data_IF_962036273588
#
_entry.id   IF_962036273588
#
_cell.length_a   1.000
_cell.length_b   1.000
_cell.length_c   1.000
_cell.angle_alpha   90.00
_cell.angle_beta   90.00
_cell.angle_gamma   90.00
#
_symmetry.space_group_name_H-M   'P 1'
#
loop_
_entity.id
_entity.type
_entity.pdbx_description
1 polymer ?
#
# COMPACT_ATOMS: atom_id res chain seq x y z
N UNK A 1 1.08 16.96 1.19
CA UNK A 1 -0.12 17.12 1.17
C UNK A 1 -0.95 18.06 0.65
N UNK A 2 -1.10 18.14 -0.76
CA UNK A 2 -1.80 18.77 -1.55
C UNK A 2 -2.91 18.07 -2.22
N UNK A 3 -2.36 16.59 -2.22
CA UNK A 3 -3.12 15.42 -2.86
C UNK A 3 -4.27 14.88 -1.82
N UNK A 4 -4.25 14.92 -0.41
CA UNK A 4 -5.32 14.75 0.79
C UNK A 4 -6.20 15.98 0.22
N UNK A 5 -5.85 17.00 0.38
CA UNK A 5 -6.96 18.04 0.43
C UNK A 5 -7.73 18.26 -1.07
N UNK A 6 -7.19 17.66 -1.98
CA UNK A 6 -7.52 18.06 -3.11
C UNK A 6 -8.28 17.28 -3.98
N UNK A 7 -7.91 15.58 -3.63
CA UNK A 7 -8.13 14.59 -4.79
C UNK A 7 -8.81 13.31 -3.16
N UNK A 8 -8.75 13.50 -2.33
CA UNK A 8 -8.66 12.28 -1.24
C UNK A 8 -10.26 11.86 -1.26
N UNK A 9 -10.93 13.10 -0.88
CA UNK A 9 -12.32 12.83 -0.57
C UNK A 9 -12.87 12.78 -2.11
N UNK A 10 -12.42 13.44 -3.51
CA UNK A 10 -13.67 13.20 -4.79
C UNK A 10 -12.50 11.84 -4.97
N UNK A 11 -11.71 10.90 -4.91
CA UNK A 11 -11.12 9.78 -5.09
C UNK A 11 -12.08 8.73 -4.46
N UNK A 12 -12.36 9.06 -3.01
CA UNK A 12 -13.15 8.05 -2.06
C UNK A 12 -14.59 7.99 -3.00
N UNK A 13 -14.96 9.37 -2.85
CA UNK A 13 -16.80 9.30 -3.60
C UNK A 13 -16.87 8.42 -4.87
N UNK A 14 -15.92 8.35 -6.44
CA UNK A 14 -15.78 8.22 -7.55
C UNK A 14 -15.29 6.65 -7.38
N UNK A 15 -14.57 6.57 -6.36
CA UNK A 15 -14.41 4.86 -6.24
C UNK A 15 -12.55 4.82 -6.72
N UNK A 16 -12.49 5.39 -7.22
CA UNK A 16 -10.54 5.64 -7.70
C UNK A 16 -9.66 4.83 -6.42
N UNK A 17 -10.11 5.53 -5.22
CA UNK A 17 -9.45 4.98 -4.29
C UNK A 17 -9.94 5.59 -2.92
N UNK A 18 -9.43 4.16 -1.63
CA UNK A 18 -10.02 4.48 -0.65
C UNK A 18 -9.18 4.75 0.17
N UNK A 19 -9.03 5.92 0.98
CA UNK A 19 -8.94 6.71 1.93
C UNK A 19 -8.95 6.61 3.54
N UNK A 20 -7.78 6.20 4.33
CA UNK A 20 -7.68 5.91 5.66
C UNK A 20 -7.09 7.06 6.16
N UNK A 21 -7.41 7.55 7.70
CA UNK A 21 -6.67 8.63 8.53
C UNK A 21 -6.78 8.66 9.85
N UNK A 22 -5.39 8.78 10.27
CA UNK A 22 -5.33 8.98 11.69
C UNK A 22 -5.64 10.04 11.91
N UNK A 23 -6.91 10.69 13.22
CA UNK A 23 -7.03 12.19 13.38
C UNK A 23 -7.49 12.11 14.79
N UNK A 24 -7.31 12.89 15.21
CA UNK A 24 -7.70 13.71 16.74
C UNK A 24 -9.10 13.70 17.13
N UNK A 25 -10.05 13.90 18.00
CA UNK A 25 -11.30 14.37 17.95
C UNK A 25 -11.64 15.68 17.50
N UNK A 26 -10.69 16.53 17.04
CA UNK A 26 -11.17 18.09 16.86
C UNK A 26 -10.94 17.68 14.67
N UNK A 27 -10.17 16.79 14.42
CA UNK A 27 -10.50 15.88 13.05
C UNK A 27 -9.16 16.50 12.79
N UNK A 28 -7.90 16.91 13.20
CA UNK A 28 -6.36 17.00 12.36
C UNK A 28 -6.13 15.79 12.19
N UNK A 29 -5.82 15.46 11.14
CA UNK A 29 -4.97 14.58 10.31
C UNK A 29 -3.38 14.35 10.60
N UNK A 30 -2.88 13.01 11.51
CA UNK A 30 -1.65 13.55 11.70
C UNK A 30 -0.74 12.26 10.72
N UNK A 31 -2.35 11.21 9.88
CA UNK A 31 -1.77 10.10 8.95
C UNK A 31 -2.57 9.58 7.85
N UNK A 32 -2.15 9.13 6.85
CA UNK A 32 -2.91 8.76 6.03
C UNK A 32 -2.59 7.39 5.34
N UNK A 33 -3.37 6.81 4.41
CA UNK A 33 -2.90 6.45 3.39
C UNK A 33 -4.02 5.89 2.31
N UNK A 34 -4.15 5.67 1.04
CA UNK A 34 -4.95 5.28 0.19
C UNK A 34 -4.75 3.70 -0.71
N UNK A 35 -5.18 3.10 -0.86
CA UNK A 35 -5.52 2.10 -1.12
C UNK A 35 -6.27 1.97 -2.54
N UNK A 36 -5.88 1.47 -3.86
CA UNK A 36 -6.67 1.12 -5.07
C UNK A 36 -6.19 -0.18 -5.56
N UNK A 37 -7.63 -1.03 -6.10
CA UNK A 37 -7.72 -2.35 -7.05
C UNK A 37 -5.97 -1.91 -8.42
N UNK A 38 -5.59 -3.18 -8.26
CA UNK A 38 -4.74 -2.82 -9.49
C UNK A 38 -4.08 -4.42 -10.05
N UNK A 39 -3.34 -4.14 -10.91
CA UNK A 39 -2.97 -5.72 -11.12
C UNK A 39 -1.31 -5.15 -11.77
N UNK A 40 0.00 -6.31 -11.84
CA UNK A 40 1.01 -6.34 -12.37
C UNK A 40 1.79 -7.41 -13.36
N UNK A 41 2.31 -6.87 -13.93
CA UNK A 41 2.60 -7.25 -15.25
C UNK A 41 3.44 -8.75 -14.65
N UNK A 42 3.47 -10.25 -15.17
CA UNK A 42 4.71 -10.94 -14.99
C UNK A 42 5.88 -10.44 -14.89
N UNK A 43 5.91 -9.57 -15.75
CA UNK A 43 7.49 -9.11 -16.10
C UNK A 43 7.90 -8.22 -14.36
N UNK A 44 7.39 -7.91 -14.10
CA UNK A 44 7.42 -6.53 -13.02
C UNK A 44 7.26 -7.48 -11.54
N UNK A 45 6.39 -8.43 -11.90
CA UNK A 45 5.96 -9.39 -10.41
C UNK A 45 7.30 -10.46 -10.22
N UNK A 46 7.73 -10.13 -8.56
CA UNK A 46 8.23 -11.09 -7.90
C UNK A 46 8.13 -12.66 -8.55
N UNK A 47 8.73 -14.27 -8.57
CA UNK A 47 8.68 -14.77 -8.16
C UNK A 47 7.40 -15.99 -7.30
N UNK A 48 7.15 -15.06 -6.26
CA UNK A 48 6.45 -15.98 -5.30
C UNK A 48 4.93 -14.87 -5.68
N UNK A 49 4.84 -13.55 -6.31
CA UNK A 49 3.39 -12.80 -6.73
C UNK A 49 3.42 -14.32 -8.07
N UNK A 50 4.16 -13.89 -9.30
CA UNK A 50 3.30 -14.37 -10.43
C UNK A 50 3.15 -15.84 -10.44
N UNK A 51 4.18 -16.91 -9.81
CA UNK A 51 4.01 -18.32 -9.79
C UNK A 51 2.50 -18.73 -9.86
N UNK A 52 2.12 -19.59 -11.01
CA UNK A 52 0.53 -20.35 -11.17
C UNK A 52 -0.52 -19.20 -11.00
N UNK A 53 -0.29 -17.77 -11.65
CA UNK A 53 -1.67 -16.98 -11.63
C UNK A 53 -1.44 -16.39 -12.75
N UNK A 54 -2.72 -16.06 -13.45
CA UNK A 54 -3.02 -15.26 -14.70
C UNK A 54 -1.79 -13.69 -15.09
N UNK A 55 -1.65 -13.45 -15.93
CA UNK A 55 -1.02 -12.46 -16.77
C UNK A 55 -2.09 -11.51 -16.63
N UNK A 56 -1.85 -10.17 -16.43
CA UNK A 56 -1.51 -9.41 -15.31
C UNK A 56 -2.29 -10.40 -13.82
N UNK A 57 -1.43 -10.09 -12.93
CA UNK A 57 -1.55 -10.83 -11.61
C UNK A 57 -2.56 -9.67 -10.54
N UNK A 58 -3.58 -10.01 -10.04
CA UNK A 58 -3.98 -8.99 -9.57
C UNK A 58 -3.42 -8.48 -8.07
N UNK A 59 -3.45 -7.34 -7.93
CA UNK A 59 -2.88 -6.91 -6.49
C UNK A 59 -3.60 -5.78 -5.65
N UNK A 60 -3.70 -5.35 -4.59
CA UNK A 60 -4.02 -4.03 -4.01
C UNK A 60 -2.60 -3.14 -4.30
N UNK A 61 -2.72 -1.60 -4.85
CA UNK A 61 -1.97 -0.64 -4.48
C UNK A 61 -2.00 0.39 -3.51
N UNK A 62 -0.80 -0.14 -2.69
CA UNK A 62 -0.54 1.08 -1.76
C UNK A 62 -0.35 2.53 -2.20
N UNK A 63 -1.01 3.40 -2.70
CA UNK A 63 -1.06 4.36 -3.75
C UNK A 63 -0.50 5.40 -2.84
N UNK A 64 -0.70 6.06 -1.60
CA UNK A 64 0.24 6.90 -0.88
C UNK A 64 -0.15 6.20 0.66
N UNK A 65 0.94 6.76 1.27
CA UNK A 65 1.50 6.82 2.65
C UNK A 65 2.02 7.80 3.04
N UNK A 66 1.50 8.37 4.30
CA UNK A 66 2.31 9.53 4.60
C UNK A 66 1.97 9.85 6.07
N UNK A 67 2.54 10.70 6.78
CA UNK A 67 2.97 10.91 8.22
C UNK A 67 3.38 12.23 8.24
N UNK A 68 2.16 13.00 9.14
CA UNK A 68 2.61 14.54 9.26
C UNK A 68 3.93 15.00 9.63
N UNK A 69 4.63 15.82 9.99
CA UNK A 69 5.74 15.98 10.19
C UNK A 69 6.02 15.88 11.78
N UNK A 70 4.78 16.79 12.79
CA UNK A 70 4.82 16.66 13.77
C UNK A 70 4.82 15.09 14.81
N UNK A 71 4.06 14.56 14.16
CA UNK A 71 3.82 12.91 14.23
C UNK A 71 4.93 11.97 13.71
N UNK A 72 6.10 12.11 12.84
CA UNK A 72 7.31 11.48 12.54
C UNK A 72 7.90 11.14 13.72
N UNK A 73 8.89 10.06 13.66
CA UNK A 73 9.34 9.07 14.68
C UNK A 73 8.64 8.22 15.79
N UNK A 74 7.45 8.40 16.10
CA UNK A 74 6.28 8.05 16.48
C UNK A 74 5.51 6.38 16.30
N UNK A 75 6.42 6.04 15.31
CA UNK A 75 6.01 4.90 14.33
C UNK A 75 4.60 5.03 13.92
N UNK A 76 4.36 5.98 13.93
CA UNK A 76 2.56 5.94 12.74
C UNK A 76 2.74 5.48 11.46
N UNK A 77 3.62 5.64 11.12
CA UNK A 77 3.89 5.19 9.60
C UNK A 77 4.39 3.44 9.33
N UNK A 78 4.58 3.06 10.39
CA UNK A 78 4.37 1.81 10.56
C UNK A 78 3.08 0.72 10.46
N UNK A 79 2.63 1.88 12.17
CA UNK A 79 1.44 1.42 11.99
C UNK A 79 -0.29 1.77 10.95
N UNK A 80 0.19 2.99 10.05
CA UNK A 80 -0.37 3.04 8.83
C UNK A 80 -0.68 2.07 8.09
N UNK A 81 1.10 1.12 8.19
CA UNK A 81 1.09 0.09 6.59
C UNK A 81 0.47 -1.17 7.47
N UNK A 82 0.92 -1.25 8.67
CA UNK A 82 0.57 -2.62 9.10
C UNK A 82 -1.35 -2.53 8.86
N UNK A 83 -2.02 -1.57 9.32
CA UNK A 83 -2.99 -1.35 9.19
C UNK A 83 -3.41 -1.48 7.43
N UNK A 84 -2.96 -1.35 6.36
CA UNK A 84 -3.04 -1.37 5.23
C UNK A 84 -3.22 -2.70 4.77
N UNK A 85 -1.80 -3.24 5.50
CA UNK A 85 -1.79 -4.78 5.07
C UNK A 85 -2.94 -5.55 5.13
N UNK A 86 -3.63 -5.47 6.67
CA UNK A 86 -4.51 -6.22 7.27
C UNK A 86 -6.06 -5.99 6.34
N UNK A 87 -6.25 -4.52 5.66
CA UNK A 87 -7.29 -4.31 4.88
C UNK A 87 -7.06 -4.85 3.77
N UNK A 88 -5.76 -4.99 2.99
CA UNK A 88 -5.88 -5.37 2.13
C UNK A 88 -5.98 -7.12 2.03
N UNK A 89 -5.74 -7.74 2.94
CA UNK A 89 -5.26 -8.98 3.28
C UNK A 89 -7.13 -9.33 3.53
N UNK A 90 -7.82 -8.51 4.06
CA UNK A 90 -8.97 -9.21 4.01
C UNK A 90 -9.98 -8.86 2.74
N UNK A 91 -9.65 -7.65 2.10
CA UNK A 91 -10.62 -7.45 0.63
C UNK A 91 -9.78 -9.01 -0.14
N UNK A 92 -8.97 -9.66 0.11
CA UNK A 92 -7.82 -10.99 -0.54
C UNK A 92 -8.83 -12.04 -0.01
N UNK A 93 -9.51 -11.99 1.19
CA UNK A 93 -10.55 -13.58 1.23
C UNK A 93 -11.85 -13.53 0.25
N UNK A 94 -12.14 -11.89 -0.06
CA UNK A 94 -13.48 -11.84 -0.82
C UNK A 94 -13.48 -11.71 -1.75
N UNK A 95 -12.21 -11.08 -2.47
CA UNK A 95 -11.73 -11.11 -4.28
C UNK A 95 -10.00 -11.40 -4.61
N UNK A 96 -10.58 -11.71 -5.46
CA UNK A 96 -8.86 -12.14 -6.27
C UNK A 96 -8.07 -10.94 -6.23
N UNK A 97 -6.81 -11.12 -4.92
CA UNK A 97 -5.58 -10.44 -4.64
C UNK A 97 -4.50 -11.28 -4.23
N UNK A 98 -3.33 -10.83 -5.19
CA UNK A 98 -2.40 -11.88 -4.23
C UNK A 98 -1.15 -11.03 -3.59
N UNK A 99 -1.51 -9.52 -3.37
CA UNK A 99 -0.56 -9.03 -2.81
C UNK A 99 -0.71 -7.67 -2.77
N UNK A 100 -0.14 -6.61 -1.54
CA UNK A 100 0.19 -5.71 -1.77
C UNK A 100 1.47 -4.83 -2.63
N UNK A 101 1.07 -3.61 -3.43
CA UNK A 101 2.15 -2.96 -4.10
C UNK A 101 2.50 -1.79 -3.72
N UNK A 102 3.56 -1.48 -4.10
CA UNK A 102 3.89 -0.12 -3.63
C UNK A 102 5.23 0.71 -4.40
N UNK A 103 5.01 1.90 -5.00
CA UNK A 103 6.39 2.49 -5.69
C UNK A 103 6.89 3.31 -4.66
N UNK A 104 7.92 3.09 -3.82
CA UNK A 104 8.41 3.94 -3.61
C UNK A 104 9.32 4.82 -4.05
N UNK A 105 8.90 6.43 -3.10
CA UNK A 105 9.49 7.62 -3.90
C UNK A 105 11.07 8.02 -3.93
N UNK A 106 11.13 7.27 -3.25
CA UNK A 106 12.87 7.30 -3.21
C UNK A 106 13.14 5.87 -1.93
N UNK A 107 14.90 5.78 -2.02
CA UNK A 107 15.57 4.85 -1.36
C UNK A 107 15.15 4.69 0.11
N UNK A 108 15.10 6.05 1.08
CA UNK A 108 14.24 5.86 2.63
C UNK A 108 13.19 5.10 2.61
N UNK A 109 12.15 5.56 1.69
CA UNK A 109 10.96 4.87 1.52
C UNK A 109 10.54 2.96 1.26
N UNK A 110 11.82 3.05 0.23
CA UNK A 110 12.05 1.49 -0.12
C UNK A 110 12.67 0.86 1.21
N UNK A 111 13.64 1.38 1.69
CA UNK A 111 14.35 0.32 2.78
C UNK A 111 13.08 0.22 3.97
N UNK A 112 11.94 1.68 3.94
CA UNK A 112 11.08 1.44 4.76
C UNK A 112 9.90 0.38 4.71
N UNK A 113 9.85 0.19 3.03
CA UNK A 113 8.94 -1.14 2.36
C UNK A 113 9.95 -2.64 3.01
N UNK A 114 11.01 -2.39 2.35
CA UNK A 114 11.60 -3.48 3.05
C UNK A 114 11.81 -4.13 4.24
N UNK A 115 12.00 -3.13 5.08
CA UNK A 115 11.28 -3.44 6.79
C UNK A 115 10.43 -4.36 6.67
N UNK A 116 9.46 -3.99 5.74
CA UNK A 116 7.85 -4.22 6.35
C UNK A 116 7.76 -5.88 5.70
N UNK A 117 8.87 -5.96 4.71
CA UNK A 117 8.58 -7.52 4.72
C UNK A 117 8.25 -7.65 2.75
N UNK A 118 8.33 -6.39 2.09
CA UNK A 118 7.79 -6.01 0.34
C UNK A 118 9.47 -6.55 0.31
N UNK A 119 9.01 -6.98 -1.06
CA UNK A 119 10.07 -7.46 -2.17
C UNK A 119 10.28 -6.34 -3.19
N UNK A 120 11.39 -6.14 -3.56
CA UNK A 120 11.32 -5.54 -5.51
C UNK A 120 11.27 -6.45 -6.26
N UNK A 121 10.80 -5.74 -7.27
CA UNK A 121 10.56 -6.05 -8.45
C UNK A 121 11.94 -6.00 -9.30
N UNK A 122 11.77 -7.36 -9.91
CA UNK A 122 12.84 -7.47 -10.79
C UNK A 122 13.04 -6.70 -12.06
N UNK A 123 12.34 -5.92 -12.25
CA UNK A 123 12.40 -4.87 -13.33
C UNK A 123 12.54 -3.68 -13.29
N UNK A 124 11.70 -3.10 -11.82
CA UNK A 124 11.66 -1.93 -11.49
C UNK A 124 11.76 -2.08 -10.14
N UNK A 125 13.19 -1.59 -9.69
CA UNK A 125 13.60 -1.30 -8.05
C UNK A 125 13.32 -0.13 -6.89
N UNK A 126 12.36 0.78 -7.37
CA UNK A 126 11.49 1.44 -6.78
C UNK A 126 9.42 0.66 -6.58
N UNK A 127 9.13 -0.45 -6.90
CA UNK A 127 8.46 -1.50 -7.54
C UNK A 127 8.36 -2.56 -6.34
N UNK A 128 7.47 -2.42 -5.17
CA UNK A 128 8.02 -3.40 -4.57
C UNK A 128 6.28 -4.09 -4.06
N UNK A 129 6.36 -5.45 -3.44
CA UNK A 129 5.39 -6.27 -3.31
C UNK A 129 5.32 -7.00 -2.07
N UNK A 130 4.24 -7.45 -1.68
CA UNK A 130 4.06 -7.88 -0.20
C UNK A 130 2.86 -8.76 -0.17
N UNK A 131 3.54 -10.59 -0.63
CA UNK A 131 2.24 -11.28 -1.10
C UNK A 131 1.54 -12.04 -0.02
N UNK A 132 0.56 -11.99 0.43
CA UNK A 132 -0.41 -12.01 1.36
C UNK A 132 -0.44 -13.66 1.48
N UNK A 133 -0.16 -14.67 1.18
CA UNK A 133 0.26 -16.29 1.91
C UNK A 133 1.43 -16.37 2.76
N UNK A 134 1.86 -15.20 3.28
CA UNK A 134 3.18 -14.99 4.05
C UNK A 134 2.49 -14.52 5.27
N UNK A 135 1.23 -14.26 5.29
CA UNK A 135 0.60 -13.32 6.45
C UNK A 135 -0.42 -14.62 7.33
N UNK A 136 0.17 -15.52 6.98
CA UNK A 136 -0.88 -17.14 8.20
C UNK A 136 -0.27 -16.88 9.27
N UNK A 137 -1.20 -16.27 10.22
CA UNK A 137 -0.69 -16.46 12.13
C UNK A 137 -0.34 -17.50 12.69
#
# INVERSE_FOLDING_TARGET
>A
DNWLRRRALANQASGASRTFVVADPAGRVFGYYAMAAGAVSHQNATSSVRRNRPDPVPVMVLARLAVDRAAQGTQLGGALLQDAVQRAHAVSIHAGVRALLVHALNERTKTFDEHYGFRESPQHPNTLMLPFHRLSS
#
